data_IF_999753270382
#
_entry.id   IF_999753270382
#
_cell.length_a   1.000
_cell.length_b   1.000
_cell.length_c   1.000
_cell.angle_alpha   90.00
_cell.angle_beta   90.00
_cell.angle_gamma   90.00
#
_symmetry.space_group_name_H-M   'P 1'
#
loop_
_entity.id
_entity.type
_entity.pdbx_description
1 polymer ?
#
# COMPACT_ATOMS: atom_id res chain seq x y z
N UNK A 1 5.20 -27.30 27.15
CA UNK A 1 4.28 -27.40 26.39
C UNK A 1 3.13 -28.21 27.06
N UNK A 2 2.19 -27.14 27.82
CA UNK A 2 1.07 -27.66 28.78
C UNK A 2 -0.03 -28.51 28.25
N UNK A 3 -0.11 -29.78 28.50
CA UNK A 3 -0.87 -30.38 27.65
C UNK A 3 -2.20 -29.94 28.00
N UNK A 4 -3.20 -29.20 27.79
CA UNK A 4 -4.99 -28.97 28.57
C UNK A 4 -5.48 -30.15 27.56
N UNK A 5 -5.67 -30.73 28.51
CA UNK A 5 -6.56 -32.06 28.53
C UNK A 5 -7.93 -30.84 29.11
N UNK A 6 -8.76 -30.77 28.13
CA UNK A 6 -10.03 -30.08 28.38
C UNK A 6 -10.61 -30.88 29.45
N UNK A 7 -10.91 -30.15 30.10
CA UNK A 7 -12.51 -30.77 31.23
C UNK A 7 -13.60 -30.14 30.56
N UNK A 8 -14.41 -31.38 30.30
CA UNK A 8 -15.55 -30.93 30.25
C UNK A 8 -16.50 -31.15 31.34
N UNK A 9 -17.22 -30.10 31.33
CA UNK A 9 -18.07 -29.72 32.15
C UNK A 9 -19.74 -30.05 31.37
N UNK A 10 -20.68 -30.59 32.58
CA UNK A 10 -21.87 -30.66 31.79
C UNK A 10 -23.10 -29.68 33.04
N UNK A 11 -24.07 -29.13 33.01
CA UNK A 11 -24.89 -28.82 33.82
C UNK A 11 -26.05 -29.54 33.79
N UNK A 12 -26.18 -29.97 34.66
CA UNK A 12 -27.72 -31.23 34.63
C UNK A 12 -28.48 -30.81 35.44
N UNK A 13 -29.62 -31.27 35.52
CA UNK A 13 -30.81 -31.36 36.67
C UNK A 13 -30.86 -32.70 37.44
N UNK A 14 -31.66 -32.57 38.33
CA UNK A 14 -31.60 -33.69 39.45
C UNK A 14 -32.04 -35.03 38.61
N UNK A 15 -32.58 -35.14 37.69
CA UNK A 15 -32.60 -36.30 37.02
C UNK A 15 -31.51 -36.58 35.52
N UNK A 16 -30.39 -36.16 35.73
CA UNK A 16 -29.64 -36.07 34.76
C UNK A 16 -29.75 -35.64 33.49
N UNK A 17 -30.55 -35.02 33.05
CA UNK A 17 -30.58 -34.23 31.40
C UNK A 17 -29.61 -32.79 31.07
N UNK A 18 -29.37 -32.77 30.42
CA UNK A 18 -27.77 -31.88 30.02
C UNK A 18 -28.60 -30.78 29.81
N UNK A 19 -28.26 -29.82 30.34
CA UNK A 19 -28.77 -28.20 29.64
C UNK A 19 -27.87 -27.29 28.94
N UNK A 20 -26.25 -27.65 29.42
CA UNK A 20 -25.50 -26.73 29.23
C UNK A 20 -24.10 -27.80 29.24
N UNK A 21 -23.22 -27.45 27.83
CA UNK A 21 -22.17 -28.19 27.93
C UNK A 21 -20.91 -27.24 27.95
N UNK A 22 -19.40 -26.82 28.33
CA UNK A 22 -18.46 -26.36 27.96
C UNK A 22 -17.31 -26.75 28.46
N UNK A 23 -15.89 -26.42 27.81
CA UNK A 23 -15.24 -26.47 28.35
C UNK A 23 -13.96 -26.00 29.54
N UNK A 24 -13.77 -26.47 30.40
CA UNK A 24 -12.41 -24.87 31.62
C UNK A 24 -10.94 -26.23 31.57
N UNK A 25 -10.78 -25.41 32.09
CA UNK A 25 -8.91 -25.73 32.78
C UNK A 25 -8.90 -26.25 34.10
N UNK A 26 -7.97 -27.21 34.62
CA UNK A 26 -8.15 -27.37 35.80
C UNK A 26 -7.99 -26.41 36.95
N UNK A 27 -7.61 -25.13 36.73
CA UNK A 27 -7.41 -24.25 37.81
C UNK A 27 -9.06 -23.45 37.27
N UNK A 28 -9.45 -22.99 37.03
CA UNK A 28 -11.32 -23.06 36.43
C UNK A 28 -11.78 -24.13 37.04
N UNK A 29 -11.48 -25.57 37.02
CA UNK A 29 -12.42 -26.43 37.64
C UNK A 29 -12.47 -26.53 38.79
N UNK A 30 -11.21 -25.61 40.13
CA UNK A 30 -11.11 -25.36 41.32
C UNK A 30 -11.91 -24.49 41.65
N UNK A 31 -12.31 -23.68 40.94
CA UNK A 31 -12.79 -22.34 41.53
C UNK A 31 -14.12 -22.74 41.48
N UNK A 32 -14.52 -23.30 40.56
CA UNK A 32 -16.17 -23.87 40.57
C UNK A 32 -16.25 -24.77 41.76
N UNK A 33 -15.44 -25.53 42.15
CA UNK A 33 -15.70 -26.27 43.15
C UNK A 33 -15.54 -25.59 44.91
N UNK A 34 -14.71 -24.60 44.45
CA UNK A 34 -14.91 -23.86 45.67
C UNK A 34 -16.13 -22.86 45.50
N UNK A 35 -17.03 -22.02 44.92
CA UNK A 35 -18.03 -21.52 44.72
C UNK A 35 -19.09 -22.47 45.19
N UNK A 36 -18.88 -23.53 45.98
CA UNK A 36 -20.16 -24.29 46.41
C UNK A 36 -21.26 -24.83 45.10
N UNK A 37 -21.00 -24.95 44.01
CA UNK A 37 -21.92 -26.34 43.05
C UNK A 37 -21.64 -27.89 43.30
N UNK A 38 -22.58 -28.21 43.24
CA UNK A 38 -22.93 -29.89 43.32
C UNK A 38 -21.96 -30.25 42.50
N UNK A 39 -21.04 -30.14 42.45
CA UNK A 39 -20.31 -31.01 41.39
C UNK A 39 -19.42 -32.12 41.23
N UNK A 40 -20.08 -33.13 40.75
CA UNK A 40 -19.51 -34.60 40.75
C UNK A 40 -18.80 -35.20 39.83
N UNK A 41 -17.73 -35.93 39.94
CA UNK A 41 -17.19 -36.58 38.90
C UNK A 41 -17.82 -37.81 38.34
N UNK A 42 -18.28 -37.71 37.09
CA UNK A 42 -19.06 -38.69 36.11
C UNK A 42 -18.04 -39.47 35.64
N UNK A 43 -16.91 -39.08 34.63
CA UNK A 43 -16.06 -39.89 33.82
C UNK A 43 -14.71 -39.25 34.00
N UNK A 44 -13.63 -39.94 33.77
CA UNK A 44 -12.19 -39.18 33.60
C UNK A 44 -12.08 -37.69 32.63
N UNK A 45 -11.97 -36.38 32.81
CA UNK A 45 -12.04 -35.38 32.45
C UNK A 45 -13.57 -34.64 32.28
N UNK A 46 -14.71 -35.82 33.10
CA UNK A 46 -15.76 -35.11 32.71
C UNK A 46 -16.51 -34.75 34.52
N UNK A 47 -17.15 -33.88 34.81
CA UNK A 47 -17.08 -33.26 35.93
C UNK A 47 -18.97 -32.54 35.63
N UNK A 48 -20.08 -33.50 36.45
CA UNK A 48 -21.40 -32.64 36.09
C UNK A 48 -21.68 -31.95 37.14
N UNK A 49 -22.01 -30.63 36.93
CA UNK A 49 -22.46 -30.04 38.06
C UNK A 49 -24.14 -29.69 37.91
N UNK A 50 -24.62 -29.96 39.12
CA UNK A 50 -26.46 -30.29 39.03
C UNK A 50 -27.12 -29.54 40.15
N UNK A 51 -27.89 -28.17 39.04
CA UNK A 51 -28.88 -27.35 39.35
C UNK A 51 -30.37 -27.54 39.72
N UNK A 52 -30.76 -26.59 40.26
CA UNK A 52 -32.01 -26.75 40.30
C UNK A 52 -32.88 -26.26 39.32
N UNK A 53 -34.02 -26.74 38.91
CA UNK A 53 -34.78 -26.64 37.52
C UNK A 53 -35.01 -24.84 37.69
N UNK A 54 -35.31 -24.26 38.79
CA UNK A 54 -35.31 -23.58 38.91
C UNK A 54 -34.08 -22.39 38.09
N UNK A 55 -33.16 -22.71 38.50
CA UNK A 55 -31.63 -22.05 38.54
C UNK A 55 -31.76 -22.40 36.87
N UNK A 56 -31.59 -23.10 36.45
CA UNK A 56 -31.45 -23.83 34.97
C UNK A 56 -32.19 -22.93 34.12
N UNK A 57 -33.41 -23.06 34.85
CA UNK A 57 -34.78 -21.52 34.04
C UNK A 57 -34.38 -20.35 33.83
N UNK A 58 -34.06 -19.57 34.74
CA UNK A 58 -33.25 -18.25 35.15
C UNK A 58 -32.40 -18.67 33.96
N UNK A 59 -31.21 -18.97 34.10
CA UNK A 59 -30.13 -19.18 33.34
C UNK A 59 -30.29 -19.26 31.70
N UNK A 60 -31.35 -20.23 31.28
CA UNK A 60 -31.78 -20.28 29.99
C UNK A 60 -32.86 -18.47 29.47
N UNK A 61 -33.33 -18.05 30.56
CA UNK A 61 -33.83 -16.98 30.04
C UNK A 61 -32.58 -15.67 29.75
N UNK A 62 -31.41 -15.56 30.92
CA UNK A 62 -30.76 -14.82 30.21
C UNK A 62 -29.79 -15.27 29.34
N UNK A 63 -29.72 -16.45 28.73
CA UNK A 63 -28.83 -16.71 27.48
C UNK A 63 -29.49 -16.30 26.12
N UNK A 64 -30.97 -16.03 26.59
CA UNK A 64 -32.09 -15.96 25.49
C UNK A 64 -32.02 -14.55 25.03
N UNK A 65 -31.72 -13.59 26.12
CA UNK A 65 -31.56 -12.44 26.34
C UNK A 65 -30.30 -12.13 25.64
N UNK A 66 -29.31 -12.46 25.87
CA UNK A 66 -28.33 -12.53 25.39
C UNK A 66 -27.94 -12.69 23.87
N UNK A 67 -28.84 -13.79 23.27
CA UNK A 67 -28.62 -14.52 22.03
C UNK A 67 -29.40 -13.33 21.40
N UNK A 68 -30.09 -13.02 21.61
CA UNK A 68 -31.01 -11.19 20.78
C UNK A 68 -29.96 -10.22 20.98
N UNK A 69 -29.56 -10.01 21.98
CA UNK A 69 -28.39 -8.50 22.10
C UNK A 69 -27.23 -8.71 20.85
N UNK A 70 -26.94 -9.98 20.98
CA UNK A 70 -25.73 -10.24 20.04
C UNK A 70 -26.43 -10.36 18.51
N UNK A 71 -27.22 -10.69 17.99
CA UNK A 71 -27.75 -10.70 17.13
C UNK A 71 -28.09 -8.96 16.53
N UNK A 72 -28.50 -8.39 17.54
CA UNK A 72 -28.87 -6.33 17.13
C UNK A 72 -27.22 -6.62 16.65
N UNK A 73 -26.28 -6.61 17.85
CA UNK A 73 -24.78 -6.00 17.50
C UNK A 73 -24.47 -6.58 16.24
N UNK A 74 -24.80 -7.56 15.86
CA UNK A 74 -24.11 -8.29 14.66
C UNK A 74 -24.82 -7.82 13.05
N UNK A 75 -26.18 -7.47 13.50
CA UNK A 75 -26.66 -6.71 12.40
C UNK A 75 -26.25 -5.46 12.41
N UNK A 76 -26.27 -4.34 13.47
CA UNK A 76 -25.48 -3.12 13.46
C UNK A 76 -23.95 -3.79 12.96
N UNK A 77 -23.45 -4.21 12.99
CA UNK A 77 -21.75 -4.71 12.71
C UNK A 77 -21.83 -4.08 10.88
N UNK A 78 -23.00 -5.39 10.35
CA UNK A 78 -22.87 -5.76 9.19
C UNK A 78 -23.87 -4.38 8.54
N UNK A 79 -24.68 -3.33 8.80
CA UNK A 79 -25.27 -2.26 7.83
C UNK A 79 -24.23 -0.98 8.27
N UNK A 80 -23.27 -0.70 9.42
CA UNK A 80 -22.07 -0.16 9.36
C UNK A 80 -21.02 -0.71 8.15
N UNK A 81 -20.42 -1.64 8.05
CA UNK A 81 -19.77 -2.53 6.80
C UNK A 81 -20.38 -1.98 6.34
N UNK A 82 -21.38 -2.20 5.80
CA UNK A 82 -22.05 -2.30 4.19
C UNK A 82 -22.23 -0.12 3.87
N UNK A 83 -22.14 1.09 5.16
CA UNK A 83 -22.80 2.26 5.00
C UNK A 83 -20.96 2.39 4.68
N UNK A 84 -19.86 2.09 5.27
CA UNK A 84 -18.54 2.12 5.15
C UNK A 84 -17.86 1.68 3.67
N UNK A 85 -18.83 0.71 2.95
CA UNK A 85 -18.14 0.32 1.87
C UNK A 85 -19.48 0.99 0.83
N UNK A 86 -20.51 1.79 1.08
CA UNK A 86 -21.14 2.99 0.02
C UNK A 86 -19.88 4.20 -0.21
N UNK A 87 -19.99 4.39 1.52
CA UNK A 87 -18.67 5.26 1.26
C UNK A 87 -17.39 5.41 0.67
N UNK A 88 -16.97 4.05 0.74
CA UNK A 88 -15.82 4.05 0.08
C UNK A 88 -15.59 3.89 -1.38
N UNK A 89 -17.20 3.79 -2.24
CA UNK A 89 -17.20 3.16 -3.51
C UNK A 89 -16.99 4.76 -4.44
N UNK A 90 -15.55 4.93 -5.43
CA UNK A 90 -15.38 6.07 -5.90
C UNK A 90 -16.51 6.20 -6.87
N UNK A 91 -17.23 7.46 -7.01
CA UNK A 91 -18.26 7.60 -8.17
C UNK A 91 -17.47 7.50 -9.43
N UNK A 92 -18.02 6.86 -10.42
CA UNK A 92 -17.83 7.24 -11.83
C UNK A 92 -17.18 8.05 -12.27
N UNK A 93 -17.77 9.06 -12.17
CA UNK A 93 -16.81 10.62 -12.58
C UNK A 93 -15.84 10.79 -12.09
N UNK A 94 -15.51 10.31 -10.96
CA UNK A 94 -14.02 10.31 -10.23
C UNK A 94 -13.00 9.81 -10.85
N UNK A 95 -13.31 8.32 -10.98
CA UNK A 95 -12.89 7.51 -11.78
C UNK A 95 -12.26 7.73 -13.30
N UNK A 96 -13.16 7.88 -14.29
CA UNK A 96 -12.93 8.75 -15.14
C UNK A 96 -12.45 9.79 -15.45
N UNK A 97 -12.12 11.21 -14.44
CA UNK A 97 -10.92 11.78 -14.26
C UNK A 97 -9.59 11.26 -14.13
N UNK A 98 -8.90 9.64 -12.70
CA UNK A 98 -7.99 9.72 -12.70
C UNK A 98 -7.40 8.73 -13.55
N UNK A 99 -8.28 8.15 -14.44
CA UNK A 99 -8.32 7.04 -15.22
C UNK A 99 -7.77 7.64 -16.20
N UNK A 100 -8.75 9.17 -17.31
CA UNK A 100 -8.19 9.89 -18.25
C UNK A 100 -6.94 10.61 -17.78
N UNK A 101 -6.01 10.97 -16.35
CA UNK A 101 -4.98 11.92 -16.23
C UNK A 101 -3.95 10.72 -16.16
N UNK A 102 -4.33 9.72 -15.73
CA UNK A 102 -2.97 8.38 -16.01
C UNK A 102 -3.41 8.08 -17.52
N UNK A 103 -4.15 8.40 -18.62
CA UNK A 103 -3.99 8.16 -19.65
C UNK A 103 -2.87 9.36 -20.28
N UNK A 104 -3.14 10.15 -19.96
CA UNK A 104 -2.63 11.19 -20.49
C UNK A 104 -1.36 11.59 -20.08
N UNK A 105 -0.45 11.33 -18.99
CA UNK A 105 0.32 10.68 -18.56
C UNK A 105 1.68 9.24 -19.27
N UNK A 106 0.62 8.69 -19.25
CA UNK A 106 1.65 7.52 -19.77
C UNK A 106 1.53 7.02 -21.57
N UNK A 107 0.58 7.64 -21.72
CA UNK A 107 0.08 7.78 -24.01
C UNK A 107 0.33 8.65 -24.10
N UNK A 108 -0.01 10.20 -23.77
CA UNK A 108 0.03 10.87 -24.52
C UNK A 108 1.14 12.05 -24.39
N UNK A 109 1.96 11.95 -23.10
CA UNK A 109 3.31 12.91 -22.97
C UNK A 109 4.15 11.62 -23.99
N UNK A 110 4.40 10.73 -23.35
CA UNK A 110 5.73 10.19 -24.43
C UNK A 110 5.54 9.73 -25.99
N UNK A 111 3.76 10.42 -26.35
CA UNK A 111 3.97 10.16 -27.98
C UNK A 111 4.59 11.51 -28.10
N UNK A 112 3.91 12.77 -27.59
CA UNK A 112 4.40 14.55 -27.74
C UNK A 112 6.06 14.35 -27.98
N UNK A 113 6.76 14.28 -26.70
CA UNK A 113 8.09 13.69 -26.90
C UNK A 113 8.65 13.18 -27.41
N UNK A 114 8.33 12.18 -28.74
CA UNK A 114 8.75 11.45 -29.77
C UNK A 114 8.50 11.79 -30.48
N UNK A 115 6.95 12.72 -30.87
CA UNK A 115 7.23 13.97 -32.05
C UNK A 115 7.98 15.05 -32.33
N UNK A 116 8.35 15.49 -30.43
CA UNK A 116 9.11 16.67 -30.75
C UNK A 116 10.78 16.27 -30.66
N UNK A 117 11.05 15.00 -30.43
CA UNK A 117 12.53 14.31 -30.96
C UNK A 117 12.39 14.06 -32.25
N UNK A 118 11.57 13.87 -32.90
CA UNK A 118 11.21 13.48 -35.07
C UNK A 118 11.16 15.05 -35.30
N UNK A 119 11.27 16.21 -34.71
CA UNK A 119 10.78 17.97 -35.46
C UNK A 119 12.15 18.24 -35.39
N UNK A 120 13.01 17.73 -33.86
CA UNK A 120 14.52 18.32 -33.71
C UNK A 120 15.20 17.55 -34.69
N UNK A 121 15.34 16.05 -35.17
CA UNK A 121 16.16 15.44 -35.94
C UNK A 121 16.21 15.93 -37.45
N UNK A 122 14.37 16.62 -37.68
CA UNK A 122 14.37 16.92 -39.39
C UNK A 122 14.96 17.66 -39.28
N UNK A 123 14.27 19.05 -38.53
CA UNK A 123 14.62 20.28 -38.52
C UNK A 123 16.03 20.89 -38.23
N UNK A 124 16.80 20.48 -37.30
CA UNK A 124 17.95 20.96 -36.46
C UNK A 124 18.95 20.08 -36.60
N UNK A 125 20.15 21.61 -36.86
CA UNK A 125 21.26 20.74 -37.36
C UNK A 125 22.08 20.30 -36.32
N UNK A 126 22.20 19.02 -36.46
CA UNK A 126 23.23 18.20 -35.53
C UNK A 126 24.72 18.87 -35.75
N UNK A 127 25.68 19.17 -34.34
CA UNK A 127 26.75 19.06 -34.35
C UNK A 127 27.37 18.84 -33.01
N UNK A 128 29.48 18.43 -33.17
CA UNK A 128 29.63 18.76 -31.78
C UNK A 128 30.09 20.02 -31.01
N UNK A 129 29.92 20.70 -29.84
CA UNK A 129 30.25 21.03 -29.29
C UNK A 129 30.96 20.86 -28.19
N UNK A 130 31.83 21.97 -27.93
CA UNK A 130 33.36 21.47 -27.11
C UNK A 130 33.08 21.83 -25.77
N UNK A 131 33.41 21.13 -24.45
CA UNK A 131 32.63 21.00 -23.40
C UNK A 131 33.74 21.89 -22.82
N UNK A 132 33.36 23.13 -22.19
CA UNK A 132 34.09 23.91 -21.35
C UNK A 132 34.47 24.10 -19.79
N UNK A 133 32.82 23.37 -19.37
CA UNK A 133 32.73 23.57 -18.04
C UNK A 133 31.45 22.65 -17.91
N UNK A 134 31.19 22.42 -16.52
CA UNK A 134 30.26 21.81 -15.80
C UNK A 134 30.13 22.33 -14.29
N UNK A 135 28.51 22.71 -14.09
CA UNK A 135 28.48 22.96 -12.90
C UNK A 135 26.78 22.32 -12.32
N UNK A 136 26.10 22.51 -11.12
CA UNK A 136 24.91 22.31 -11.06
C UNK A 136 24.03 23.34 -10.50
N UNK A 137 23.11 23.64 -11.36
CA UNK A 137 22.04 24.39 -11.35
C UNK A 137 20.95 24.21 -10.05
N UNK A 138 20.53 25.43 -9.44
CA UNK A 138 19.21 24.52 -8.64
C UNK A 138 18.29 26.12 -9.11
N UNK A 139 17.14 25.65 -9.97
CA UNK A 139 16.12 26.28 -10.29
C UNK A 139 15.21 26.63 -9.17
N UNK A 140 14.76 25.74 -7.83
CA UNK A 140 14.44 25.41 -7.03
C UNK A 140 14.33 24.23 -5.90
N UNK A 141 13.61 24.53 -4.57
CA UNK A 141 14.02 23.81 -2.80
C UNK A 141 14.78 22.11 -3.32
N UNK A 142 14.18 21.69 -4.48
CA UNK A 142 14.05 20.15 -5.12
C UNK A 142 14.46 20.28 -6.36
N UNK A 143 14.67 20.83 -7.26
CA UNK A 143 15.05 20.72 -8.67
C UNK A 143 16.63 20.96 -8.60
N UNK A 144 17.32 20.03 -8.55
CA UNK A 144 18.41 20.67 -9.43
C UNK A 144 18.96 19.69 -10.51
N UNK A 145 19.62 19.99 -11.32
CA UNK A 145 19.96 19.79 -12.85
C UNK A 145 21.41 20.22 -13.11
N UNK A 146 22.25 19.11 -13.46
CA UNK A 146 23.49 19.01 -13.99
C UNK A 146 23.88 19.41 -15.24
N UNK A 147 24.65 20.46 -15.65
CA UNK A 147 24.69 21.34 -16.74
C UNK A 147 25.68 21.58 -17.04
N UNK A 148 26.18 21.35 -18.71
CA UNK A 148 27.58 21.74 -19.43
C UNK A 148 27.45 22.76 -19.60
N UNK A 149 28.52 23.41 -19.42
CA UNK A 149 29.12 24.85 -20.28
C UNK A 149 29.67 24.47 -21.67
N UNK A 150 29.19 24.64 -23.22
CA UNK A 150 29.63 24.52 -24.06
C UNK A 150 29.78 25.57 -25.10
N UNK A 151 30.87 25.38 -26.04
CA UNK A 151 31.65 26.34 -26.87
C UNK A 151 30.82 26.42 -28.15
N UNK A 152 29.63 27.21 -28.63
CA UNK A 152 29.47 27.08 -30.17
C UNK A 152 29.09 28.47 -30.42
N UNK A 153 29.35 28.34 -31.93
CA UNK A 153 29.60 29.58 -32.54
C UNK A 153 29.67 31.38 -31.75
N UNK A 154 31.21 31.21 -31.34
CA UNK A 154 31.67 32.16 -30.40
C UNK A 154 30.76 32.29 -29.16
N UNK A 155 30.21 31.72 -28.50
CA UNK A 155 29.41 31.82 -27.59
C UNK A 155 29.64 30.84 -26.76
N UNK A 156 29.47 30.95 -25.23
CA UNK A 156 28.96 29.77 -24.31
C UNK A 156 27.82 29.60 -24.13
N UNK A 157 27.15 28.41 -23.96
CA UNK A 157 25.83 28.24 -23.99
C UNK A 157 25.97 27.53 -22.76
N UNK A 158 24.51 26.91 -22.04
CA UNK A 158 24.45 26.06 -21.18
C UNK A 158 23.52 25.09 -21.58
N UNK A 159 23.69 23.88 -21.31
CA UNK A 159 22.79 22.57 -21.63
C UNK A 159 22.96 21.59 -20.50
N UNK A 160 21.70 21.80 -20.41
CA UNK A 160 20.91 20.21 -19.11
C UNK A 160 21.03 19.04 -19.43
N UNK A 161 21.95 18.07 -18.62
CA UNK A 161 22.68 17.11 -18.93
C UNK A 161 21.97 15.51 -17.78
N UNK A 162 21.59 14.63 -17.84
CA UNK A 162 21.33 13.44 -17.10
C UNK A 162 23.17 13.43 -16.15
N UNK A 163 22.89 12.62 -15.14
CA UNK A 163 24.05 12.62 -14.06
C UNK A 163 25.11 11.77 -15.14
N UNK A 164 24.77 10.74 -15.97
CA UNK A 164 25.23 10.05 -16.59
C UNK A 164 26.61 10.79 -17.28
N UNK A 165 25.84 11.70 -18.21
CA UNK A 165 26.40 12.34 -19.31
C UNK A 165 27.33 13.19 -18.35
N UNK A 166 26.78 14.29 -17.32
CA UNK A 166 27.74 15.12 -16.16
C UNK A 166 29.16 14.24 -16.00
N UNK A 167 28.69 12.46 -15.47
CA UNK A 167 30.21 12.44 -15.05
C UNK A 167 31.09 12.11 -16.23
N UNK A 168 30.58 11.76 -17.34
CA UNK A 168 31.48 11.27 -18.11
C UNK A 168 32.15 12.66 -18.72
N UNK A 169 31.54 13.73 -18.73
CA UNK A 169 31.84 15.10 -19.81
C UNK A 169 33.18 15.50 -19.10
N UNK A 170 34.55 15.74 -19.97
CA UNK A 170 35.38 16.20 -19.64
C UNK A 170 36.05 17.82 -20.22
N UNK A 171 36.76 18.08 -19.57
CA UNK A 171 36.99 19.30 -20.10
C UNK A 171 37.84 18.78 -21.44
N UNK A 172 37.25 20.52 -22.76
CA UNK A 172 37.80 19.72 -23.70
C UNK A 172 37.16 18.76 -24.71
N UNK A 173 36.49 17.54 -24.08
CA UNK A 173 35.63 17.33 -24.84
C UNK A 173 34.57 17.21 -25.25
N UNK A 174 34.15 16.87 -26.70
CA UNK A 174 32.62 16.99 -27.35
C UNK A 174 31.44 16.65 -26.68
N UNK A 175 30.77 17.55 -27.05
CA UNK A 175 28.90 16.91 -26.68
C UNK A 175 28.42 16.77 -28.06
N UNK A 176 27.81 15.98 -28.46
CA UNK A 176 26.84 15.87 -29.81
C UNK A 176 24.95 17.05 -28.95
N UNK A 177 25.34 17.70 -30.09
CA UNK A 177 24.00 18.55 -29.69
C UNK A 177 23.50 19.04 -31.54
N UNK A 178 21.79 19.48 -30.83
CA UNK A 178 21.44 20.01 -32.18
C UNK A 178 20.80 21.30 -31.97
N UNK A 179 21.09 22.16 -32.78
CA UNK A 179 21.01 23.78 -32.85
C UNK A 179 19.92 24.05 -33.48
N UNK A 180 18.97 24.23 -32.94
CA UNK A 180 17.81 24.47 -33.56
C UNK A 180 17.45 25.54 -34.25
N UNK A 181 16.46 25.31 -35.24
CA UNK A 181 15.89 27.03 -35.97
C UNK A 181 15.67 28.23 -35.87
N UNK A 182 15.30 28.23 -34.37
CA UNK A 182 15.49 29.53 -33.27
C UNK A 182 16.86 29.76 -32.86
N UNK A 183 18.09 29.43 -32.98
CA UNK A 183 19.04 29.33 -32.55
C UNK A 183 19.67 28.14 -31.34
N UNK A 184 18.39 28.09 -30.49
CA UNK A 184 18.65 27.47 -29.75
C UNK A 184 19.18 25.74 -29.91
N UNK A 185 20.32 25.32 -28.49
CA UNK A 185 21.04 24.34 -28.87
C UNK A 185 20.26 23.24 -27.73
N UNK A 186 20.30 22.19 -27.95
CA UNK A 186 19.64 21.25 -26.89
C UNK A 186 20.94 20.17 -27.14
N UNK A 187 20.36 18.49 -26.43
CA UNK A 187 21.51 17.29 -27.16
C UNK A 187 20.96 16.53 -27.85
N UNK A 188 21.15 15.94 -28.43
CA UNK A 188 20.97 15.51 -30.29
C UNK A 188 19.99 14.21 -29.61
N UNK A 189 18.91 14.05 -29.76
CA UNK A 189 18.21 13.25 -29.08
C UNK A 189 18.47 11.72 -30.16
N UNK A 190 19.12 11.92 -31.04
CA UNK A 190 19.50 10.32 -31.37
C UNK A 190 20.42 9.71 -30.75
N UNK A 191 21.14 9.99 -29.76
CA UNK A 191 22.27 9.32 -29.25
C UNK A 191 21.65 9.05 -27.70
N UNK A 192 21.93 7.99 -26.75
CA UNK A 192 22.03 7.81 -25.81
C UNK A 192 22.42 8.38 -25.06
N UNK A 193 22.41 8.91 -23.70
CA UNK A 193 22.81 9.68 -22.80
C UNK A 193 24.85 9.40 -22.71
N UNK A 194 25.04 8.14 -22.70
CA UNK A 194 26.42 7.72 -22.36
C UNK A 194 27.35 7.80 -24.04
N UNK A 195 26.11 8.17 -24.53
CA UNK A 195 26.76 8.21 -26.60
C UNK A 195 27.12 9.75 -27.04
N UNK A 196 26.57 10.46 -25.51
CA UNK A 196 26.39 12.09 -25.87
C UNK A 196 27.61 13.00 -26.13
N UNK A 197 29.02 11.84 -25.26
CA UNK A 197 30.28 12.76 -25.04
C UNK A 197 30.91 12.13 -25.98
N UNK A 198 31.86 12.55 -27.08
CA UNK A 198 33.04 12.34 -27.90
C UNK A 198 34.24 12.84 -27.58
N UNK A 199 34.83 11.76 -27.21
CA UNK A 199 36.34 11.65 -26.00
C UNK A 199 37.77 11.92 -27.65
#
# INVERSE_FOLDING_TARGET
MFNRRNIHIRVVDKDGEVYHEFDVSKVELEEIKENKHQVRMVKENVYEIVESDENLESLGEELEELEEIMLEIEQEQAEEKAKQKEKQKWSTKKKVIVFGLIFIVFIVLPIIEGFQNAVLVDEGKPMEAQIVGRHVEKEKIIFTHPTLEIFVDGKYEDVWVRTETYNEAEFGSKVRVVKKKDGDIVLDPRYDYEDLIVK
#
